data_IF_855794940146
#
_entry.id   IF_855794940146
#
_cell.length_a   1.000
_cell.length_b   1.000
_cell.length_c   1.000
_cell.angle_alpha   90.00
_cell.angle_beta   90.00
_cell.angle_gamma   90.00
#
_symmetry.space_group_name_H-M   'P 1'
#
loop_
_entity.id
_entity.type
_entity.pdbx_description
1 polymer ?
#
# COMPACT_ATOMS: atom_id res chain seq x y z
N UNK A 1 -33.63 10.53 -12.23
CA UNK A 1 -32.89 9.66 -11.46
C UNK A 1 -31.92 10.60 -10.55
N UNK A 2 -31.69 10.00 -9.48
CA UNK A 2 -30.51 11.24 -8.81
C UNK A 2 -29.35 10.43 -9.25
N UNK A 3 -28.40 10.86 -9.84
CA UNK A 3 -27.16 10.27 -10.46
C UNK A 3 -26.48 9.52 -9.36
N UNK A 4 -26.20 8.08 -9.75
CA UNK A 4 -24.98 7.85 -8.86
C UNK A 4 -23.60 8.02 -9.45
N UNK A 5 -22.94 7.93 -7.83
CA UNK A 5 -21.23 8.63 -7.67
C UNK A 5 -20.57 7.17 -8.12
N UNK A 6 -19.48 7.16 -8.81
CA UNK A 6 -18.15 6.17 -9.17
C UNK A 6 -17.17 6.76 -8.74
N UNK A 7 -16.50 5.61 -7.94
CA UNK A 7 -14.68 6.09 -7.59
C UNK A 7 -14.16 5.16 -8.26
N UNK A 8 -13.28 5.43 -8.59
CA UNK A 8 -11.97 4.84 -9.25
C UNK A 8 -10.62 5.39 -8.69
N UNK A 9 -9.71 4.33 -8.73
CA UNK A 9 -8.48 4.55 -8.03
C UNK A 9 -7.53 6.02 -9.17
N UNK A 10 -7.76 5.79 -10.56
CA UNK A 10 -7.03 6.40 -11.07
C UNK A 10 -7.73 7.55 -12.62
N UNK A 11 -7.39 8.47 -12.83
CA UNK A 11 -7.77 9.74 -14.01
C UNK A 11 -8.18 8.68 -15.22
N UNK A 12 -7.26 7.81 -15.73
CA UNK A 12 -7.23 7.37 -16.85
C UNK A 12 -9.23 6.21 -16.50
N UNK A 13 -8.72 5.48 -15.69
CA UNK A 13 -9.49 4.49 -15.63
C UNK A 13 -11.15 5.38 -15.65
N UNK A 14 -11.25 6.46 -15.10
CA UNK A 14 -11.95 6.57 -14.52
C UNK A 14 -12.71 7.71 -16.19
N UNK A 15 -11.73 8.44 -16.76
CA UNK A 15 -11.76 8.53 -18.32
C UNK A 15 -12.51 6.82 -19.30
N UNK A 16 -12.29 6.09 -18.93
CA UNK A 16 -12.41 4.87 -19.82
C UNK A 16 -13.88 4.00 -19.33
N UNK A 17 -13.60 4.28 -17.71
CA UNK A 17 -15.29 3.73 -17.34
C UNK A 17 -16.62 4.58 -18.05
N UNK A 18 -16.13 6.29 -17.83
CA UNK A 18 -17.20 7.13 -18.24
C UNK A 18 -17.61 7.24 -19.66
N UNK A 19 -16.64 6.33 -20.67
CA UNK A 19 -17.18 6.24 -21.91
C UNK A 19 -18.19 5.45 -22.29
N UNK A 20 -18.36 4.19 -21.29
CA UNK A 20 -19.05 3.11 -20.99
C UNK A 20 -20.61 3.63 -20.12
N UNK A 21 -19.93 3.95 -19.34
CA UNK A 21 -21.43 4.09 -18.38
C UNK A 21 -21.78 5.68 -18.85
N UNK A 22 -23.39 5.82 -18.96
CA UNK A 22 -24.24 6.80 -19.63
C UNK A 22 -24.33 7.99 -18.18
N UNK A 23 -24.79 8.91 -18.71
CA UNK A 23 -25.46 10.30 -17.86
C UNK A 23 -25.67 10.03 -16.66
N UNK A 24 -26.07 9.17 -15.82
CA UNK A 24 -26.61 8.72 -15.07
C UNK A 24 -26.00 8.43 -13.79
N UNK A 25 -24.38 8.35 -14.42
CA UNK A 25 -23.29 8.06 -13.55
C UNK A 25 -22.02 9.67 -13.38
N UNK A 26 -21.70 9.91 -11.98
CA UNK A 26 -20.95 10.76 -12.08
C UNK A 26 -19.42 9.87 -11.79
N UNK A 27 -18.63 9.77 -12.93
CA UNK A 27 -17.46 9.10 -12.30
C UNK A 27 -15.99 9.93 -12.20
N UNK A 28 -15.54 9.64 -10.95
CA UNK A 28 -14.31 10.55 -10.25
C UNK A 28 -13.23 9.56 -9.75
N UNK A 29 -12.51 9.87 -9.93
CA UNK A 29 -10.72 9.36 -9.39
C UNK A 29 -10.94 9.91 -7.79
N UNK A 30 -10.14 8.69 -7.30
CA UNK A 30 -9.70 8.96 -6.01
C UNK A 30 -8.09 9.48 -6.05
N UNK A 31 -7.09 9.35 -7.04
CA UNK A 31 -6.16 9.06 -7.38
C UNK A 31 -4.92 8.67 -6.59
N UNK A 32 -5.42 7.18 -6.19
CA UNK A 32 -4.89 6.27 -5.44
C UNK A 32 -5.59 6.40 -3.97
N UNK A 33 -4.41 6.01 -2.76
CA UNK A 33 -4.92 5.82 -1.45
C UNK A 33 -5.37 7.17 -0.78
N UNK A 34 -6.19 7.63 -0.22
CA UNK A 34 -6.69 8.74 0.13
C UNK A 34 -5.81 9.35 1.86
N UNK A 35 -5.71 7.63 2.03
CA UNK A 35 -5.57 7.87 3.39
C UNK A 35 -4.45 6.67 3.92
N UNK A 36 -3.60 6.94 4.29
CA UNK A 36 -2.78 5.81 4.85
C UNK A 36 -2.38 6.14 6.92
N UNK A 37 -1.03 5.55 7.02
CA UNK A 37 -0.72 5.53 8.58
C UNK A 37 0.51 6.65 8.18
N UNK A 38 0.49 7.25 9.48
CA UNK A 38 1.50 8.89 9.57
C UNK A 38 2.63 8.46 8.64
N UNK A 39 3.02 9.59 8.08
CA UNK A 39 4.99 10.00 7.62
C UNK A 39 5.08 10.31 8.60
N UNK A 40 6.69 9.87 8.87
CA UNK A 40 7.83 10.70 9.37
C UNK A 40 7.50 12.23 9.27
N UNK A 41 7.17 12.76 10.18
CA UNK A 41 6.90 14.66 9.92
C UNK A 41 5.90 14.99 9.46
N UNK A 42 4.83 14.10 9.55
CA UNK A 42 3.21 14.45 8.95
C UNK A 42 2.09 14.75 10.15
N UNK A 43 2.98 14.22 11.60
CA UNK A 43 2.22 14.45 12.62
C UNK A 43 2.20 16.43 12.90
N UNK A 44 1.24 16.91 12.43
CA UNK A 44 0.75 18.01 12.75
C UNK A 44 0.63 17.54 14.33
N UNK A 45 0.99 17.84 15.69
CA UNK A 45 0.77 17.81 16.44
C UNK A 45 -0.72 18.95 16.30
N UNK A 46 -1.45 18.47 17.30
CA UNK A 46 -2.83 19.55 17.47
C UNK A 46 -2.35 20.34 18.12
N UNK A 47 -2.02 21.61 17.81
CA UNK A 47 -1.62 22.99 18.35
C UNK A 47 -2.70 22.80 19.61
N UNK A 48 -3.14 22.33 20.47
CA UNK A 48 -4.33 22.74 21.78
C UNK A 48 -4.14 24.35 21.60
N UNK A 49 -4.83 25.12 21.74
CA UNK A 49 -5.00 26.52 21.88
C UNK A 49 -4.06 26.58 23.19
N UNK A 50 -3.16 27.83 22.60
CA UNK A 50 -2.07 28.57 23.72
C UNK A 50 -3.29 29.32 24.41
N UNK A 51 -3.36 29.13 25.58
CA UNK A 51 -3.91 29.55 26.58
C UNK A 51 -3.59 28.54 28.07
N UNK A 52 -2.29 28.30 28.09
CA UNK A 52 -1.64 28.61 29.94
C UNK A 52 -0.49 28.15 30.05
N UNK A 53 0.74 29.10 29.88
CA UNK A 53 1.80 28.88 30.09
C UNK A 53 1.75 28.42 32.20
N UNK A 54 1.07 27.57 32.85
CA UNK A 54 1.22 26.53 33.75
C UNK A 54 3.03 26.04 33.24
N UNK A 55 3.94 26.95 34.55
CA UNK A 55 5.27 26.32 34.19
C UNK A 55 4.85 25.13 35.43
N UNK A 56 4.94 23.64 34.92
CA UNK A 56 5.20 23.07 35.30
C UNK A 56 6.82 22.79 36.05
N UNK A 57 6.55 21.96 36.89
CA UNK A 57 8.15 21.91 37.29
C UNK A 57 8.55 20.32 36.79
N UNK A 58 9.80 20.77 36.24
CA UNK A 58 10.68 19.71 35.19
C UNK A 58 10.45 18.48 36.52
N UNK A 59 9.80 16.96 36.89
CA UNK A 59 9.45 16.29 37.55
C UNK A 59 10.82 15.62 36.41
N UNK A 60 11.43 14.59 37.56
CA UNK A 60 12.68 14.10 36.92
C UNK A 60 12.02 12.66 36.72
N UNK A 61 11.63 12.23 35.82
CA UNK A 61 10.78 10.97 35.03
C UNK A 61 12.17 9.92 35.44
N UNK A 62 11.52 8.39 35.57
CA UNK A 62 12.02 7.31 36.20
C UNK A 62 12.89 6.66 34.78
N UNK A 63 13.25 6.11 35.06
CA UNK A 63 13.98 5.17 33.85
C UNK A 63 12.73 4.34 33.03
N UNK A 64 11.41 4.03 34.13
CA UNK A 64 10.40 3.36 33.43
C UNK A 64 9.53 4.17 33.17
N UNK A 65 9.48 5.12 33.30
CA UNK A 65 8.46 6.55 32.65
C UNK A 65 9.03 6.95 31.49
N UNK A 66 10.14 6.56 31.03
CA UNK A 66 10.82 7.22 30.18
C UNK A 66 11.05 6.05 28.99
N UNK A 67 10.92 4.89 29.39
CA UNK A 67 10.70 4.12 28.65
C UNK A 67 9.04 3.50 28.01
N UNK A 68 8.09 3.68 29.05
CA UNK A 68 6.56 3.84 28.50
C UNK A 68 6.33 5.12 27.54
N UNK A 69 7.01 6.30 28.05
CA UNK A 69 7.05 7.48 26.68
C UNK A 69 7.81 7.19 25.89
N UNK A 70 8.53 6.81 25.58
CA UNK A 70 9.50 6.30 24.68
C UNK A 70 9.07 5.36 23.41
N UNK A 71 7.99 4.34 24.34
CA UNK A 71 7.24 3.41 23.65
C UNK A 71 5.94 4.23 23.34
N UNK A 72 5.05 4.82 23.70
CA UNK A 72 4.12 5.63 23.14
C UNK A 72 4.07 6.47 21.96
N UNK A 73 5.38 7.49 22.33
CA UNK A 73 6.24 7.90 20.82
C UNK A 73 6.47 6.82 19.78
N UNK A 74 7.11 5.99 19.53
CA UNK A 74 7.10 5.07 18.91
C UNK A 74 5.90 4.73 18.04
N UNK A 75 4.71 4.15 19.08
CA UNK A 75 3.37 3.64 18.49
C UNK A 75 2.91 4.70 17.49
N UNK A 76 2.98 6.23 17.98
CA UNK A 76 2.00 7.53 17.76
C UNK A 76 3.07 7.69 16.23
N UNK A 77 4.21 7.37 16.22
CA UNK A 77 5.06 7.39 15.05
C UNK A 77 4.47 6.47 13.96
N UNK A 78 4.83 5.20 14.84
CA UNK A 78 3.93 3.36 13.59
C UNK A 78 2.73 4.11 13.33
N UNK A 79 1.68 5.24 13.65
CA UNK A 79 0.66 4.69 13.80
C UNK A 79 0.07 3.56 13.86
N UNK A 80 -0.05 2.86 14.69
CA UNK A 80 -0.19 0.91 15.24
C UNK A 80 0.03 1.36 16.59
N UNK A 81 -1.04 0.25 17.05
CA UNK A 81 -0.38 0.19 18.35
C UNK A 81 -0.80 -1.18 18.76
N UNK A 82 0.24 -1.75 18.68
CA UNK A 82 0.49 -3.57 19.32
C UNK A 82 -0.12 -3.96 20.02
N UNK A 83 -0.38 -3.02 20.97
CA UNK A 83 -0.44 -3.35 22.88
C UNK A 83 -2.06 -3.17 22.86
N UNK A 84 -3.03 -2.77 22.25
CA UNK A 84 -3.88 -1.92 22.13
C UNK A 84 -5.03 -2.56 20.48
N UNK A 85 -4.63 -3.78 20.57
CA UNK A 85 -5.53 -4.20 19.27
C UNK A 85 -5.34 -3.85 18.27
N UNK A 86 -4.33 -3.46 17.49
CA UNK A 86 -2.80 -2.80 16.64
C UNK A 86 -4.88 -1.64 16.28
N UNK A 87 -4.51 -0.87 17.17
CA UNK A 87 -5.51 0.34 16.72
C UNK A 87 -4.53 1.22 15.76
N UNK A 88 -5.34 1.65 14.63
CA UNK A 88 -4.62 2.51 13.82
C UNK A 88 -5.34 3.50 13.24
N UNK A 89 -4.19 4.67 13.53
CA UNK A 89 -4.41 6.21 13.36
C UNK A 89 -3.68 6.59 11.47
N UNK A 90 -5.20 6.32 10.91
CA UNK A 90 -5.07 6.44 9.46
C UNK A 90 -5.07 8.46 9.58
N UNK A 91 -4.46 8.61 8.43
CA UNK A 91 -4.34 10.00 8.19
C UNK A 91 -4.88 10.47 7.09
N UNK A 92 -5.34 11.34 6.24
CA UNK A 92 -5.48 12.05 4.90
C UNK A 92 -4.11 12.31 4.72
N UNK A 93 -4.01 11.40 3.01
CA UNK A 93 -2.51 11.78 3.14
C UNK A 93 -2.53 13.62 2.49
N UNK A 94 -0.99 14.04 2.40
CA UNK A 94 -1.48 15.46 2.12
C UNK A 94 -1.28 16.02 0.63
N UNK A 95 -2.27 16.89 0.80
CA UNK A 95 -2.42 16.80 -1.23
C UNK A 95 -3.75 16.55 -1.61
N UNK A 96 -4.34 15.22 -0.56
CA UNK A 96 -5.40 14.58 -0.82
C UNK A 96 -6.82 15.50 -0.19
N UNK A 97 -6.68 16.35 0.37
CA UNK A 97 -7.63 17.30 0.94
C UNK A 97 -8.62 17.21 0.28
N UNK A 98 -8.70 17.95 -0.94
CA UNK A 98 -9.45 18.68 -1.81
C UNK A 98 -9.90 17.71 -2.48
N UNK A 99 -9.60 16.63 -3.00
CA UNK A 99 -9.91 15.26 -3.57
C UNK A 99 -11.19 14.60 -2.45
N UNK A 100 -10.78 14.71 -1.31
CA UNK A 100 -11.75 14.48 -0.30
C UNK A 100 -12.71 14.80 -0.05
N UNK A 101 -13.06 16.07 0.14
CA UNK A 101 -13.88 17.36 0.34
C UNK A 101 -14.92 17.63 -1.13
N UNK A 102 -13.94 17.14 -2.22
CA UNK A 102 -15.09 17.20 -3.65
C UNK A 102 -15.67 16.15 -3.22
N UNK A 103 -15.67 14.41 -3.08
CA UNK A 103 -16.20 13.17 -3.01
C UNK A 103 -16.73 13.52 -2.23
N UNK A 104 -17.08 14.15 -0.65
CA UNK A 104 -18.37 14.30 0.12
C UNK A 104 -19.16 15.07 -0.42
N UNK A 105 -18.56 15.91 -1.01
CA UNK A 105 -19.43 17.17 -1.62
C UNK A 105 -20.89 16.20 -2.32
N UNK A 106 -20.36 15.46 -3.80
CA UNK A 106 -20.83 14.96 -4.65
C UNK A 106 -21.35 14.00 -3.96
N UNK A 107 -20.87 13.06 -2.93
CA UNK A 107 -21.74 12.19 -2.06
C UNK A 107 -23.34 12.62 -1.51
N UNK A 108 -23.14 13.92 -1.19
CA UNK A 108 -24.16 14.57 -0.42
C UNK A 108 -25.36 13.93 -1.47
N UNK A 109 -25.13 14.29 -2.80
CA UNK A 109 -26.36 14.56 -4.16
C UNK A 109 -26.61 13.89 -4.65
N UNK A 110 -26.15 12.36 -4.51
CA UNK A 110 -26.19 11.11 -4.64
C UNK A 110 -27.51 9.89 -3.76
N UNK A 111 -27.72 9.02 -4.27
CA UNK A 111 -28.29 8.01 -3.06
C UNK A 111 -27.21 7.12 -3.22
N UNK A 112 -26.39 6.53 -3.89
CA UNK A 112 -25.58 5.14 -4.66
C UNK A 112 -24.19 5.88 -4.84
N UNK A 113 -23.63 4.93 -3.72
CA UNK A 113 -22.07 5.24 -4.33
C UNK A 113 -21.25 4.02 -4.72
N UNK A 114 -20.69 3.68 -6.08
CA UNK A 114 -20.22 2.68 -6.38
C UNK A 114 -18.57 2.56 -6.57
N UNK A 115 -18.53 1.72 -5.54
CA UNK A 115 -16.64 1.79 -5.29
C UNK A 115 -16.10 0.91 -6.45
N UNK A 116 -15.48 1.30 -7.41
CA UNK A 116 -15.04 1.13 -8.71
C UNK A 116 -13.42 0.60 -8.51
N UNK A 117 -12.52 0.53 -7.54
CA UNK A 117 -11.21 -0.57 -7.38
C UNK A 117 -10.51 -1.28 -8.05
N UNK A 118 -9.77 -1.69 -8.03
CA UNK A 118 -9.68 -3.08 -8.77
C UNK A 118 -9.40 -4.32 -7.72
N UNK A 119 -9.61 -5.19 -8.57
CA UNK A 119 -10.23 -6.51 -7.99
C UNK A 119 -9.16 -7.28 -6.26
N UNK A 120 -7.74 -6.41 -6.53
CA UNK A 120 -7.04 -7.12 -5.55
C UNK A 120 -7.63 -6.68 -3.93
N UNK A 121 -7.05 -7.28 -2.94
CA UNK A 121 -7.19 -6.46 -1.37
C UNK A 121 -6.22 -5.48 -1.50
N UNK A 122 -5.86 -4.28 -2.62
CA UNK A 122 -5.16 -3.40 -2.37
C UNK A 122 -6.56 -2.27 -2.69
N UNK A 123 -7.18 -2.55 -3.84
CA UNK A 123 -8.10 -2.12 -4.12
C UNK A 123 -9.88 -2.21 -3.20
N UNK A 124 -9.60 -2.78 -2.70
CA UNK A 124 -10.62 -3.28 -1.52
C UNK A 124 -10.10 -2.55 -0.24
N UNK A 125 -8.94 -1.96 0.37
CA UNK A 125 -8.58 -1.48 1.39
C UNK A 125 -8.41 0.06 0.66
N UNK A 126 -8.48 0.74 -0.57
CA UNK A 126 -9.20 1.53 -1.20
C UNK A 126 -10.50 1.83 -0.94
N UNK A 127 -11.37 1.01 -1.47
CA UNK A 127 -12.74 1.21 -1.60
C UNK A 127 -13.03 0.98 0.07
N UNK A 128 -12.48 0.63 0.90
CA UNK A 128 -13.01 0.38 2.57
C UNK A 128 -12.50 1.83 3.03
N UNK A 129 -11.04 2.99 2.63
CA UNK A 129 -10.71 4.29 3.29
C UNK A 129 -11.80 4.91 2.57
N UNK A 130 -12.17 4.84 1.09
CA UNK A 130 -13.02 5.92 1.07
C UNK A 130 -14.28 6.02 1.42
N UNK A 131 -14.99 4.78 2.23
CA UNK A 131 -15.97 5.07 2.52
C UNK A 131 -16.06 5.79 3.82
N UNK A 132 -14.94 4.86 4.71
CA UNK A 132 -14.30 5.77 5.73
C UNK A 132 -14.03 6.79 5.95
N UNK A 133 -13.56 7.46 5.09
CA UNK A 133 -13.61 9.11 4.80
C UNK A 133 -14.58 9.76 4.03
N UNK A 134 -15.34 9.07 3.57
CA UNK A 134 -16.85 9.86 2.92
C UNK A 134 -17.88 9.71 3.60
N UNK A 135 -17.98 9.00 4.74
CA UNK A 135 -18.87 8.53 6.03
C UNK A 135 -20.60 8.18 5.26
N UNK A 136 -21.15 8.14 6.12
CA UNK A 136 -22.63 7.75 5.71
C UNK A 136 -23.23 6.29 6.09
N UNK A 137 -24.42 6.12 5.65
CA UNK A 137 -25.07 4.61 5.68
C UNK A 137 -23.96 3.56 4.80
N UNK A 138 -23.37 2.94 5.50
CA UNK A 138 -22.65 1.59 4.71
C UNK A 138 -23.71 0.76 3.52
N UNK A 139 -25.04 1.06 3.82
CA UNK A 139 -26.44 0.35 2.59
C UNK A 139 -25.88 1.45 1.33
N UNK A 140 -25.45 2.35 1.03
CA UNK A 140 -25.29 3.27 0.41
C UNK A 140 -24.02 2.90 -0.72
N UNK A 141 -23.24 1.94 0.02
CA UNK A 141 -22.09 2.17 -1.03
C UNK A 141 -22.03 0.26 -1.78
N UNK A 142 -21.37 0.14 -2.88
CA UNK A 142 -21.84 -0.92 -3.41
C UNK A 142 -20.41 -1.02 -4.27
N UNK A 143 -19.96 -2.34 -4.26
CA UNK A 143 -18.66 -2.41 -4.75
C UNK A 143 -18.78 -3.15 -5.85
N UNK A 144 -18.16 -2.67 -7.16
CA UNK A 144 -17.84 -2.98 -8.65
C UNK A 144 -16.40 -3.46 -8.74
N UNK A 145 -16.62 -4.74 -9.13
CA UNK A 145 -15.24 -5.54 -9.45
C UNK A 145 -15.32 -5.83 -11.08
N UNK A 146 -14.32 -5.71 -11.26
CA UNK A 146 -14.04 -6.42 -13.17
C UNK A 146 -12.73 -6.25 -12.93
N UNK A 147 -12.22 -7.51 -14.14
CA UNK A 147 -11.30 -7.91 -14.36
C UNK A 147 -10.62 -7.42 -15.66
N UNK A 148 -11.27 -6.54 -16.59
CA UNK A 148 -11.36 -6.20 -17.52
C UNK A 148 -11.94 -4.54 -17.80
N UNK A 149 -11.70 -3.84 -18.58
CA UNK A 149 -12.00 -2.57 -19.05
C UNK A 149 -12.50 -2.58 -20.29
N UNK A 150 -13.88 -3.17 -20.22
CA UNK A 150 -14.56 -3.50 -21.72
C UNK A 150 -16.24 -3.14 -21.28
N UNK A 151 -16.36 -2.55 -22.69
CA UNK A 151 -18.18 -2.05 -22.26
C UNK A 151 -19.21 -2.97 -21.57
N UNK A 152 -18.97 -4.17 -21.73
CA UNK A 152 -19.54 -5.84 -21.52
C UNK A 152 -19.64 -5.53 -19.90
N UNK A 153 -18.07 -6.33 -19.62
CA UNK A 153 -17.66 -6.47 -18.49
C UNK A 153 -17.83 -5.59 -17.47
N UNK A 154 -17.78 -3.94 -17.69
CA UNK A 154 -17.95 -2.81 -17.03
C UNK A 154 -19.34 -2.73 -16.96
N UNK A 155 -20.81 -3.28 -18.13
CA UNK A 155 -21.90 -3.16 -18.01
C UNK A 155 -22.50 -4.29 -17.20
N UNK A 156 -21.80 -5.81 -17.38
CA UNK A 156 -22.45 -6.78 -15.98
C UNK A 156 -21.75 -6.34 -14.80
N UNK A 157 -20.73 -5.71 -14.21
CA UNK A 157 -20.17 -5.49 -12.89
C UNK A 157 -21.42 -4.88 -12.46
N UNK A 158 -21.96 -3.48 -12.85
CA UNK A 158 -22.81 -2.35 -12.43
C UNK A 158 -23.80 -3.00 -12.27
N UNK A 159 -24.69 -4.15 -13.01
CA UNK A 159 -25.83 -5.38 -12.55
C UNK A 159 -25.83 -6.02 -11.56
N UNK A 160 -24.59 -6.35 -11.36
CA UNK A 160 -24.25 -6.59 -9.90
C UNK A 160 -23.47 -6.69 -9.08
N UNK A 161 -24.12 -5.63 -8.13
CA UNK A 161 -22.80 -5.34 -7.53
C UNK A 161 -22.57 -6.09 -5.93
N UNK A 162 -21.05 -6.27 -5.47
CA UNK A 162 -20.86 -6.92 -4.09
C UNK A 162 -21.08 -5.79 -2.77
N UNK A 163 -20.88 -6.51 -1.78
CA UNK A 163 -20.49 -5.57 -0.93
C UNK A 163 -18.98 -5.35 -0.90
N UNK A 164 -18.47 -4.95 0.44
CA UNK A 164 -16.71 -4.52 0.59
C UNK A 164 -17.00 -5.98 1.59
N UNK A 165 -15.34 -6.35 0.89
CA UNK A 165 -14.87 -7.81 1.91
C UNK A 165 -14.20 -7.48 2.86
N UNK A 166 -14.69 -7.34 3.99
CA UNK A 166 -13.55 -7.21 5.18
C UNK A 166 -12.56 -8.02 5.89
N UNK A 167 -12.49 -8.93 4.94
CA UNK A 167 -11.53 -9.78 5.23
C UNK A 167 -10.15 -9.53 4.43
N UNK A 168 -10.25 -9.12 3.14
CA UNK A 168 -9.63 -9.12 2.45
C UNK A 168 -8.92 -7.41 2.44
N UNK A 169 -9.94 -6.41 3.07
CA UNK A 169 -9.21 -5.41 3.78
C UNK A 169 -8.10 -5.41 5.11
N UNK A 170 -8.46 -6.49 6.20
CA UNK A 170 -8.22 -7.07 7.47
C UNK A 170 -6.89 -7.52 6.46
N UNK A 171 -7.19 -8.14 5.83
CA UNK A 171 -5.36 -8.59 4.97
C UNK A 171 -4.44 -7.93 4.72
N UNK A 172 -4.97 -7.00 3.94
CA UNK A 172 -4.31 -6.14 3.75
C UNK A 172 -3.44 -4.86 4.64
N UNK A 173 -4.51 -4.75 5.78
CA UNK A 173 -4.23 -3.94 6.61
C UNK A 173 -3.13 -4.71 7.99
N UNK A 174 -3.02 -6.21 7.82
CA UNK A 174 -2.37 -6.43 8.40
C UNK A 174 -1.00 -6.84 7.95
N UNK A 175 -0.76 -6.86 6.50
CA UNK A 175 0.46 -6.83 5.63
C UNK A 175 0.58 -5.16 5.99
N UNK A 176 0.27 -4.63 6.10
CA UNK A 176 0.56 -3.05 5.70
C UNK A 176 1.08 -2.71 7.55
N UNK A 177 0.28 -3.22 8.27
CA UNK A 177 1.28 -3.28 9.84
C UNK A 177 2.50 -3.97 10.12
N UNK A 178 2.57 -5.33 9.67
CA UNK A 178 3.56 -6.23 9.76
C UNK A 178 4.85 -5.58 9.17
N UNK A 179 4.88 -4.87 7.70
CA UNK A 179 5.76 -3.87 7.29
C UNK A 179 6.08 -2.78 7.94
N UNK A 180 5.45 -1.99 8.55
CA UNK A 180 5.02 -0.85 9.79
C UNK A 180 5.86 -1.16 10.75
N UNK A 181 5.55 -2.73 11.53
CA UNK A 181 6.62 -2.75 12.68
C UNK A 181 7.72 -3.21 12.50
N UNK A 182 8.49 -3.77 11.32
CA UNK A 182 9.71 -3.93 11.14
C UNK A 182 10.86 -2.56 10.75
N UNK A 183 9.74 -2.39 10.03
CA UNK A 183 10.75 -0.74 9.16
C UNK A 183 11.01 0.24 10.88
N UNK A 184 9.93 0.20 11.36
CA UNK A 184 9.82 1.06 12.79
C UNK A 184 10.54 0.75 13.76
N UNK A 185 10.85 -1.17 13.97
CA UNK A 185 11.41 -1.53 15.02
C UNK A 185 13.03 -1.64 14.63
N UNK A 186 13.21 -2.12 13.50
CA UNK A 186 14.37 -2.70 12.59
C UNK A 186 15.47 -1.41 12.51
N UNK A 187 14.94 -0.47 11.56
CA UNK A 187 15.63 0.41 11.27
C UNK A 187 16.21 1.20 12.38
N UNK A 188 15.91 1.37 13.26
CA UNK A 188 16.97 2.23 14.62
C UNK A 188 17.96 1.35 14.98
N UNK A 189 17.81 0.18 15.04
CA UNK A 189 19.08 -0.71 15.50
C UNK A 189 19.86 -0.92 14.47
N UNK A 190 19.67 -1.25 13.18
CA UNK A 190 20.22 -0.94 12.17
C UNK A 190 21.37 0.42 12.82
N UNK A 191 20.96 1.63 12.57
CA UNK A 191 21.61 2.78 12.91
C UNK A 191 22.35 2.82 13.75
N UNK A 192 22.09 2.11 15.36
CA UNK A 192 22.63 1.86 16.06
C UNK A 192 24.34 1.23 16.30
N UNK A 193 23.98 0.01 15.10
CA UNK A 193 24.94 -0.85 14.84
C UNK A 193 25.76 -1.32 13.58
N UNK A 194 25.01 -0.50 12.70
CA UNK A 194 25.65 -0.36 11.33
C UNK A 194 25.86 0.93 11.12
N UNK A 195 25.22 1.93 10.32
CA UNK A 195 25.02 3.24 9.97
C UNK A 195 23.29 3.83 10.03
N UNK A 196 23.51 5.25 10.29
CA UNK A 196 22.51 5.89 10.03
C UNK A 196 21.55 5.62 8.57
N UNK A 197 20.90 6.33 8.65
CA UNK A 197 19.86 6.27 7.18
C UNK A 197 19.71 4.67 6.79
N UNK A 198 19.76 4.25 6.96
CA UNK A 198 19.47 2.65 6.75
C UNK A 198 17.90 2.06 6.88
N UNK A 199 17.50 1.49 6.04
CA UNK A 199 16.47 0.71 6.38
C UNK A 199 16.32 -0.49 6.64
N UNK A 200 15.18 -1.01 7.45
CA UNK A 200 14.76 -2.26 7.38
C UNK A 200 13.56 -2.66 7.18
N UNK A 201 13.45 -3.92 6.19
CA UNK A 201 12.12 -3.84 5.26
C UNK A 201 11.49 -5.64 5.28
N UNK A 202 11.26 -6.54 5.68
CA UNK A 202 10.87 -7.52 5.73
C UNK A 202 10.61 -8.16 4.87
N UNK A 203 10.18 -7.82 3.28
CA UNK A 203 10.95 -8.58 1.79
C UNK A 203 11.88 -8.20 1.19
N UNK A 204 12.19 -6.86 1.62
CA UNK A 204 13.30 -5.87 0.83
C UNK A 204 15.01 -6.83 1.51
N UNK A 205 14.87 -6.94 3.05
CA UNK A 205 16.29 -7.39 3.48
C UNK A 205 16.18 -8.88 2.95
N UNK A 206 15.23 -9.83 2.85
CA UNK A 206 15.12 -11.24 2.38
C UNK A 206 15.58 -11.01 0.86
N UNK A 207 14.95 -10.25 -0.02
CA UNK A 207 15.77 -9.95 -1.25
C UNK A 207 17.17 -9.70 -1.84
N UNK A 208 18.12 -9.02 -0.36
CA UNK A 208 19.41 -8.54 -0.25
C UNK A 208 19.80 -9.70 0.02
N UNK A 209 19.39 -10.43 0.78
CA UNK A 209 20.12 -11.87 1.42
C UNK A 209 20.61 -12.81 0.12
N UNK A 210 19.34 -12.81 -0.91
CA UNK A 210 19.88 -13.70 -1.81
C UNK A 210 20.72 -13.15 -2.62
N UNK A 211 20.86 -12.33 -3.12
CA UNK A 211 21.81 -11.40 -4.16
C UNK A 211 23.23 -11.45 -2.72
N UNK A 212 23.40 -11.64 -2.10
CA UNK A 212 24.64 -11.49 -1.33
C UNK A 212 24.97 -13.32 -1.17
N UNK A 213 24.08 -13.93 -0.46
CA UNK A 213 24.20 -15.69 -1.00
C UNK A 213 25.35 -15.72 -2.19
N UNK A 214 24.19 -15.32 -3.38
CA UNK A 214 24.97 -15.58 -4.53
C UNK A 214 26.14 -15.14 -5.06
N UNK A 215 26.38 -13.53 -4.97
CA UNK A 215 28.05 -13.10 -4.37
C UNK A 215 28.66 -13.70 -3.97
N UNK A 216 28.24 -14.20 -2.54
CA UNK A 216 29.61 -15.27 -1.88
C UNK A 216 30.09 -16.34 -2.43
N UNK A 217 29.06 -17.00 -3.34
CA UNK A 217 29.31 -18.03 -3.93
C UNK A 217 30.21 -18.06 -4.61
N UNK A 218 29.96 -17.11 -5.88
CA UNK A 218 30.82 -16.58 -6.61
C UNK A 218 32.53 -15.81 -6.38
N UNK A 219 32.69 -15.34 -5.05
CA UNK A 219 33.95 -15.01 -4.62
C UNK A 219 34.56 -15.98 -4.01
N UNK A 220 33.56 -17.36 -3.94
CA UNK A 220 34.34 -18.41 -2.87
C UNK A 220 34.79 -19.44 -4.09
N UNK A 221 34.32 -19.41 -5.36
CA UNK A 221 34.10 -19.58 -6.17
C UNK A 221 36.05 -20.12 -7.02
N UNK A 222 36.16 -21.39 -6.99
CA UNK A 222 37.50 -21.27 -7.59
C UNK A 222 37.52 -22.20 -8.77
N UNK A 223 37.69 -21.62 -9.80
CA UNK A 223 37.42 -22.23 -11.30
C UNK A 223 38.58 -23.22 -11.25
N UNK A 224 37.83 -24.90 -12.08
CA UNK A 224 38.88 -25.67 -12.90
C UNK A 224 38.94 -25.60 -14.32
N UNK A 225 40.54 -25.44 -14.97
CA UNK A 225 40.51 -26.04 -16.12
C UNK A 225 40.31 -26.91 -16.52
N UNK A 226 39.57 -26.70 -17.97
CA UNK A 226 39.02 -27.69 -18.64
C UNK A 226 38.88 -27.42 -20.05
N UNK A 227 39.13 -28.91 -20.85
CA UNK A 227 39.42 -28.33 -22.59
C UNK A 227 38.57 -29.18 -22.90
N UNK A 228 37.69 -28.53 -24.12
CA UNK A 228 36.51 -28.82 -24.79
C UNK A 228 37.32 -28.95 -26.08
N UNK A 229 37.74 -30.43 -26.97
CA UNK A 229 37.52 -30.49 -28.28
C UNK A 229 36.57 -30.53 -29.34
N UNK A 230 36.64 -29.76 -30.44
CA UNK A 230 35.66 -29.84 -31.65
C UNK A 230 36.29 -30.00 -32.82
N UNK A 231 35.62 -30.78 -33.73
CA UNK A 231 36.13 -31.22 -34.55
C UNK A 231 34.87 -31.40 -35.81
N UNK A 232 35.11 -30.03 -36.55
CA UNK A 232 34.46 -29.91 -37.79
C UNK A 232 34.49 -31.39 -38.86
N UNK A 233 33.91 -32.06 -39.10
CA UNK A 233 34.49 -33.87 -40.38
C UNK A 233 32.94 -33.42 -41.32
N UNK A 234 33.07 -34.10 -41.89
CA UNK A 234 32.17 -34.33 -43.25
C UNK A 234 31.62 -35.77 -43.13
N UNK A 235 30.46 -36.05 -43.27
CA UNK A 235 30.04 -37.36 -43.25
C UNK A 235 30.08 -38.09 -44.75
N UNK A 236 30.30 -39.23 -44.65
CA UNK A 236 30.28 -39.99 -46.71
C UNK A 236 29.57 -39.26 -47.51
N UNK A 237 28.69 -39.02 -47.28
CA UNK A 237 27.65 -37.95 -47.77
C UNK A 237 28.34 -36.30 -48.24
N UNK A 238 29.01 -36.23 -47.72
CA UNK A 238 30.01 -34.67 -47.82
C UNK A 238 28.54 -33.59 -47.06
N UNK A 239 28.31 -33.75 -46.40
CA UNK A 239 26.95 -33.29 -45.07
C UNK A 239 28.05 -33.14 -44.19
N UNK A 240 28.14 -31.61 -43.63
CA UNK A 240 29.28 -31.03 -42.54
C UNK A 240 28.70 -31.61 -41.19
N UNK A 241 29.22 -32.22 -40.14
CA UNK A 241 29.21 -32.72 -39.54
C UNK A 241 29.74 -32.32 -37.79
N UNK A 242 29.69 -31.60 -37.11
CA UNK A 242 30.47 -30.98 -35.88
C UNK A 242 30.21 -32.25 -34.86
N UNK A 243 31.49 -32.76 -34.46
CA UNK A 243 31.08 -33.95 -33.30
C UNK A 243 32.51 -33.12 -32.12
N UNK A 244 31.82 -33.71 -31.14
CA UNK A 244 32.80 -33.14 -29.36
C UNK A 244 33.48 -34.52 -29.13
N UNK A 245 35.05 -34.03 -28.99
CA UNK A 245 35.55 -35.12 -28.97
C UNK A 245 36.23 -35.71 -27.82
#
# INVERSE_FOLDING_TARGET
>A
MTKALVIVESPAKAKTINKYLGKDFIVKSSIGHVRDLPVSGSTKEEKSDKDDKEIKPKVRLTAEEKAVKAKSALFGRMGVDPEHDWQANYQILPGKEKVVAELKSLAKSVDTIYLATDLDREGEAIAWHLQQVIGGDPKRYQRVVFNEITKSAITAAFKQPARLNLDRVNAQQARRFLDRVVGYMVSPLLWEKIARGLSAGRVQSVAVRLVVEKEREIRAFVPEEFWEIHADTQTQGKADLRVQV
#
